data_IF_213994610052
#
_entry.id   IF_213994610052
#
_cell.length_a   1.000
_cell.length_b   1.000
_cell.length_c   1.000
_cell.angle_alpha   90.00
_cell.angle_beta   90.00
_cell.angle_gamma   90.00
#
_symmetry.space_group_name_H-M   'P 1'
#
loop_
_entity.id
_entity.type
_entity.pdbx_description
1 polymer ?
#
# COMPACT_ATOMS: atom_id res chain seq x y z
N UNK A 1 -34.80 11.80 -24.04
CA UNK A 1 -32.84 11.78 -23.83
C UNK A 1 -32.61 13.18 -23.99
N UNK A 2 -31.64 13.67 -22.76
CA UNK A 2 -31.08 15.05 -22.30
C UNK A 2 -29.90 15.44 -23.34
N UNK A 3 -29.22 16.18 -23.87
CA UNK A 3 -28.48 16.17 -24.94
C UNK A 3 -27.03 16.70 -23.74
N UNK A 4 -27.77 16.92 -22.01
CA UNK A 4 -26.71 16.80 -21.12
C UNK A 4 -26.32 15.46 -20.58
N UNK A 5 -27.60 14.40 -20.68
CA UNK A 5 -26.96 13.16 -20.62
C UNK A 5 -26.13 12.43 -21.47
N UNK A 6 -26.23 12.58 -22.69
CA UNK A 6 -24.73 12.31 -23.56
C UNK A 6 -23.86 13.19 -23.75
N UNK A 7 -23.57 14.03 -22.76
CA UNK A 7 -22.48 14.84 -22.46
C UNK A 7 -21.97 14.14 -20.99
N UNK A 8 -22.60 13.51 -20.63
CA UNK A 8 -21.73 13.00 -18.67
C UNK A 8 -21.38 11.51 -19.32
N UNK A 9 -21.97 11.05 -20.25
CA UNK A 9 -21.50 9.68 -21.00
C UNK A 9 -19.90 9.50 -21.32
N UNK A 10 -19.82 11.06 -21.93
CA UNK A 10 -18.18 11.15 -22.72
C UNK A 10 -16.94 12.07 -22.02
N UNK A 11 -17.60 12.34 -20.18
CA UNK A 11 -16.67 12.77 -19.99
C UNK A 11 -14.95 11.53 -19.49
N UNK A 12 -13.81 11.39 -19.93
CA UNK A 12 -13.17 10.92 -19.41
C UNK A 12 -12.77 11.07 -17.93
N UNK A 13 -12.85 9.62 -17.60
CA UNK A 13 -13.12 9.26 -15.92
C UNK A 13 -11.15 9.72 -15.61
N UNK A 14 -11.06 10.05 -14.79
CA UNK A 14 -9.85 10.67 -14.32
C UNK A 14 -9.68 10.00 -13.09
N UNK A 15 -8.64 9.07 -13.23
CA UNK A 15 -8.03 8.25 -11.73
C UNK A 15 -7.04 8.86 -11.08
N UNK A 16 -6.84 9.66 -10.14
CA UNK A 16 -5.61 10.59 -9.58
C UNK A 16 -6.07 10.72 -7.74
N UNK A 17 -4.80 10.48 -7.22
CA UNK A 17 -4.82 10.61 -5.87
C UNK A 17 -3.71 11.95 -5.43
N UNK A 18 -4.26 12.65 -4.89
CA UNK A 18 -3.11 14.08 -4.27
C UNK A 18 -3.23 13.81 -2.99
N UNK A 19 -2.12 13.48 -2.48
CA UNK A 19 -1.86 13.17 -0.88
C UNK A 19 -1.28 14.59 -0.41
N UNK A 20 -2.36 15.20 0.30
CA UNK A 20 -2.21 16.46 1.22
C UNK A 20 -1.08 15.91 2.44
N UNK A 21 -1.71 14.90 2.77
CA UNK A 21 -0.62 13.99 4.21
C UNK A 21 0.22 13.57 4.12
N UNK A 22 1.71 13.81 5.03
CA UNK A 22 2.83 13.30 5.05
C UNK A 22 2.84 12.27 5.75
N UNK A 23 1.97 11.30 5.34
CA UNK A 23 1.54 10.14 6.72
C UNK A 23 0.64 9.05 6.36
N UNK A 24 0.17 9.23 4.71
CA UNK A 24 -0.46 7.82 4.52
C UNK A 24 0.53 7.58 3.40
N UNK A 25 0.51 5.70 3.59
CA UNK A 25 1.54 4.98 2.79
C UNK A 25 0.78 4.19 2.15
N UNK A 26 -0.60 3.74 1.98
CA UNK A 26 -1.64 3.20 1.06
C UNK A 26 -2.71 3.86 0.90
N UNK A 27 -3.63 4.22 -0.26
CA UNK A 27 -4.64 4.71 -0.17
C UNK A 27 -5.51 3.67 -1.34
N UNK A 28 -6.71 3.48 -1.15
CA UNK A 28 -7.50 2.67 -1.89
C UNK A 28 -8.53 3.65 -2.36
N UNK A 29 -8.37 3.74 -3.72
CA UNK A 29 -9.10 5.14 -4.80
C UNK A 29 -10.67 4.68 -4.45
N UNK A 30 -11.62 5.51 -3.87
CA UNK A 30 -13.00 5.56 -3.70
C UNK A 30 -13.74 5.53 -5.11
N UNK A 31 -14.53 4.11 -5.36
CA UNK A 31 -15.07 3.80 -6.88
C UNK A 31 -16.33 3.05 -5.90
N UNK A 32 -17.26 4.24 -5.99
CA UNK A 32 -18.70 2.83 -5.20
C UNK A 32 -18.72 1.70 -5.79
N UNK A 33 -18.82 1.63 -7.37
CA UNK A 33 -19.24 0.01 -8.26
C UNK A 33 -17.78 -0.46 -8.46
N UNK A 34 -16.85 0.12 -7.91
CA UNK A 34 -15.80 -0.10 -8.46
C UNK A 34 -14.90 -0.84 -9.88
N UNK A 35 -16.08 0.20 -10.65
CA UNK A 35 -16.47 -0.16 -12.61
C UNK A 35 -15.54 1.22 -12.66
N UNK A 36 -14.05 0.89 -13.50
CA UNK A 36 -13.23 2.05 -14.27
C UNK A 36 -13.77 1.98 -15.92
N UNK A 37 -13.98 2.32 -16.05
CA UNK A 37 -14.57 3.22 -17.80
C UNK A 37 -13.34 3.19 -18.82
N UNK A 38 -13.49 1.82 -19.65
CA UNK A 38 -12.67 1.94 -21.08
C UNK A 38 -12.48 3.01 -21.37
N UNK A 39 -11.23 3.63 -21.25
CA UNK A 39 -10.49 5.05 -21.41
C UNK A 39 -10.05 5.81 -20.80
N UNK A 40 -10.33 5.38 -19.12
CA UNK A 40 -9.74 6.49 -18.36
C UNK A 40 -8.41 6.71 -17.84
N UNK A 41 -8.18 7.54 -17.63
CA UNK A 41 -6.75 7.92 -17.45
C UNK A 41 -6.45 7.83 -16.06
N UNK A 42 -5.68 6.65 -15.70
CA UNK A 42 -4.87 7.25 -14.32
C UNK A 42 -3.42 7.86 -14.47
N UNK A 43 -3.47 8.80 -13.62
CA UNK A 43 -2.55 9.36 -13.18
C UNK A 43 -1.88 9.14 -11.74
N UNK A 44 -0.35 8.70 -12.28
CA UNK A 44 0.86 8.56 -10.86
C UNK A 44 1.60 9.37 -11.20
N UNK A 45 1.59 10.04 -9.93
CA UNK A 45 3.09 11.03 -9.56
C UNK A 45 4.20 10.08 -9.30
N UNK A 46 5.61 11.07 -9.12
CA UNK A 46 6.84 10.86 -8.86
C UNK A 46 6.82 9.89 -7.86
N UNK A 47 6.05 10.45 -6.78
CA UNK A 47 6.47 9.62 -5.50
C UNK A 47 5.37 9.00 -5.29
N UNK A 48 5.05 7.89 -6.20
CA UNK A 48 3.15 7.13 -6.19
C UNK A 48 3.39 5.75 -7.26
N UNK A 49 2.97 5.33 -6.41
CA UNK A 49 2.87 3.98 -7.44
C UNK A 49 1.86 3.11 -7.15
N UNK A 50 0.99 2.89 -8.48
CA UNK A 50 -0.57 2.20 -8.18
C UNK A 50 -0.43 0.86 -8.51
N UNK A 51 -1.31 -0.48 -7.98
CA UNK A 51 -1.44 -1.89 -8.16
C UNK A 51 -2.78 -1.87 -7.71
N UNK A 52 -2.84 -2.66 -9.47
CA UNK A 52 -4.62 -3.14 -8.88
C UNK A 52 -5.25 -4.41 -8.81
N UNK A 53 -5.97 -4.38 -7.93
CA UNK A 53 -5.98 -5.89 -7.42
C UNK A 53 -8.01 -5.85 -7.97
N UNK A 54 -7.65 -6.96 -8.88
CA UNK A 54 -8.72 -7.59 -9.46
C UNK A 54 -9.41 -8.97 -8.80
N UNK A 55 -10.58 -9.23 -8.51
CA UNK A 55 -10.49 -10.59 -7.76
C UNK A 55 -10.13 -10.71 -6.89
N UNK A 56 -9.84 -9.77 -5.58
CA UNK A 56 -8.54 -10.50 -4.94
C UNK A 56 -6.92 -10.84 -5.41
N UNK A 57 -6.85 -11.14 -7.06
CA UNK A 57 -5.72 -10.84 -7.57
C UNK A 57 -5.29 -9.74 -7.66
N UNK A 58 -3.30 -9.73 -7.49
CA UNK A 58 -2.74 -9.22 -7.32
C UNK A 58 -2.89 -8.85 -9.59
N UNK A 59 -3.22 -7.74 -10.17
CA UNK A 59 -2.79 -7.30 -11.29
C UNK A 59 -1.55 -6.77 -11.49
N UNK A 60 -1.63 -5.50 -12.69
CA UNK A 60 -0.54 -4.65 -12.82
C UNK A 60 -0.10 -3.95 -11.72
N UNK A 61 0.78 -3.22 -12.19
CA UNK A 61 1.70 -2.57 -11.27
C UNK A 61 1.82 -1.03 -12.26
N UNK A 62 1.43 -0.02 -11.90
CA UNK A 62 1.37 1.38 -13.02
C UNK A 62 2.84 2.35 -11.95
N UNK A 63 3.71 2.76 -13.19
CA UNK A 63 5.43 3.34 -12.13
C UNK A 63 4.38 5.46 -12.76
N UNK A 64 5.16 5.80 -11.95
CA UNK A 64 4.79 7.19 -12.54
C UNK A 64 4.66 7.87 -13.81
N UNK A 65 3.74 8.31 -13.73
CA UNK A 65 3.25 8.55 -15.38
C UNK A 65 1.95 8.98 -15.84
N UNK A 66 1.92 9.01 -17.01
CA UNK A 66 -0.01 9.25 -17.69
C UNK A 66 -0.14 7.81 -18.13
N UNK A 67 -1.03 7.06 -17.55
CA UNK A 67 -1.64 6.00 -18.21
C UNK A 67 -3.10 6.05 -18.74
N UNK A 68 -2.89 5.68 -19.85
CA UNK A 68 -4.45 5.52 -20.96
C UNK A 68 -5.17 3.86 -20.15
N UNK A 69 -5.78 3.46 -19.68
CA UNK A 69 -6.44 2.05 -19.04
C UNK A 69 -7.57 1.84 -20.51
N UNK A 70 -6.52 1.54 -21.14
CA UNK A 70 -7.60 0.44 -22.73
C UNK A 70 -7.25 -0.70 -22.42
N UNK A 71 -8.51 -1.54 -23.06
CA UNK A 71 -8.10 -2.86 -22.84
C UNK A 71 -7.12 -3.54 -23.30
N UNK A 72 -6.31 -2.58 -24.00
CA UNK A 72 -5.53 -3.62 -25.36
C UNK A 72 -4.23 -3.24 -24.62
N UNK A 73 -4.17 -2.16 -23.70
CA UNK A 73 -2.65 -1.74 -23.13
C UNK A 73 -2.24 -2.55 -21.51
N UNK A 74 -3.42 -3.07 -21.07
CA UNK A 74 -2.87 -3.86 -19.75
C UNK A 74 -2.83 -5.27 -19.89
N UNK A 75 -1.81 -5.71 -19.71
CA UNK A 75 -1.48 -7.26 -19.92
C UNK A 75 -2.45 -7.81 -19.13
N UNK A 76 -3.12 -7.89 -17.94
CA UNK A 76 -4.12 -8.40 -17.16
C UNK A 76 -5.47 -8.34 -17.47
N UNK A 77 -5.85 -7.63 -18.20
CA UNK A 77 -6.69 -7.15 -18.88
C UNK A 77 -7.14 -8.20 -20.38
N UNK A 78 -5.99 -8.39 -20.93
CA UNK A 78 -5.93 -9.54 -21.57
C UNK A 78 -6.24 -10.88 -21.65
N UNK A 79 -5.29 -11.38 -20.63
CA UNK A 79 -5.59 -12.95 -19.90
C UNK A 79 -6.95 -13.00 -19.32
N UNK A 80 -7.75 -12.05 -19.07
CA UNK A 80 -9.09 -12.00 -18.73
C UNK A 80 -10.02 -12.61 -20.23
N UNK A 81 -9.61 -14.01 -20.47
CA UNK A 81 -10.57 -14.45 -21.81
C UNK A 81 -12.01 -14.16 -21.34
N UNK A 82 -12.60 -13.86 -20.66
CA UNK A 82 -13.65 -13.72 -20.19
C UNK A 82 -14.73 -12.28 -19.99
N UNK A 83 -13.83 -11.39 -21.01
CA UNK A 83 -14.69 -9.73 -21.42
C UNK A 83 -15.75 -10.42 -22.23
N UNK A 84 -17.00 -11.05 -22.35
CA UNK A 84 -17.98 -11.51 -23.72
C UNK A 84 -18.81 -10.54 -24.02
N UNK A 85 -18.31 -9.27 -23.50
CA UNK A 85 -19.93 -8.18 -23.85
C UNK A 85 -19.37 -6.74 -23.94
N UNK A 86 -18.63 -6.56 -25.56
CA UNK A 86 -18.47 -5.58 -25.94
C UNK A 86 -17.93 -4.47 -25.15
N UNK A 87 -16.84 -3.20 -25.77
CA UNK A 87 -16.41 -2.20 -25.19
C UNK A 87 -16.92 -1.41 -24.53
N UNK A 88 -18.12 -1.73 -23.96
CA UNK A 88 -19.15 -1.20 -22.80
C UNK A 88 -18.81 -1.31 -21.31
N UNK A 89 -18.39 -2.57 -21.11
CA UNK A 89 -18.67 -2.82 -19.87
C UNK A 89 -17.89 -2.47 -18.96
N UNK A 90 -17.86 -1.71 -18.02
CA UNK A 90 -17.22 -1.05 -17.00
C UNK A 90 -16.07 -2.13 -16.14
N UNK A 91 -14.84 -1.94 -16.05
CA UNK A 91 -14.08 -2.97 -15.67
C UNK A 91 -14.09 -3.01 -14.21
N UNK A 92 -14.09 -3.50 -13.27
CA UNK A 92 -14.28 -3.75 -11.58
C UNK A 92 -13.22 -3.99 -11.20
N UNK A 93 -12.37 -3.31 -10.39
CA UNK A 93 -11.01 -3.60 -9.88
C UNK A 93 -11.03 -2.62 -8.67
N UNK A 94 -10.09 -2.75 -7.56
CA UNK A 94 -9.68 -2.37 -6.63
C UNK A 94 -8.57 -1.49 -7.09
N UNK A 95 -8.02 0.05 -7.18
CA UNK A 95 -7.03 0.91 -7.41
C UNK A 95 -6.14 1.19 -6.02
N UNK A 96 -5.36 0.58 -5.67
CA UNK A 96 -4.43 1.08 -4.33
C UNK A 96 -3.19 2.44 -5.12
N UNK A 97 -3.52 3.28 -4.60
CA UNK A 97 -2.03 4.05 -4.34
C UNK A 97 -1.30 3.84 -3.59
N UNK A 98 0.06 4.16 -3.53
CA UNK A 98 1.09 3.14 -2.69
C UNK A 98 2.29 4.67 -2.93
N UNK A 99 2.57 5.38 -1.49
CA UNK A 99 3.42 6.48 -1.44
C UNK A 99 5.31 5.66 -1.27
N UNK A 100 6.04 6.15 -2.62
CA UNK A 100 7.08 5.61 -2.90
C UNK A 100 8.24 6.71 -1.90
N UNK A 101 7.80 7.35 -1.24
CA UNK A 101 8.66 7.99 -0.75
C UNK A 101 9.48 7.87 0.42
N UNK A 102 9.97 8.49 0.68
CA UNK A 102 10.79 8.14 1.78
C UNK A 102 10.75 8.54 3.07
N UNK A 103 10.15 8.20 4.24
CA UNK A 103 9.88 8.09 5.44
C UNK A 103 11.20 8.12 6.21
N UNK A 104 11.56 9.48 6.89
CA UNK A 104 12.21 9.63 7.58
C UNK A 104 12.15 10.34 9.10
N UNK A 105 12.88 10.01 9.65
CA UNK A 105 13.36 10.19 11.74
C UNK A 105 11.43 9.72 12.56
N UNK A 106 11.66 8.51 12.04
CA UNK A 106 10.19 7.46 12.65
C UNK A 106 10.74 7.37 13.71
N UNK A 107 10.32 7.60 14.85
CA UNK A 107 10.37 6.90 16.68
C UNK A 107 10.17 5.98 17.15
N UNK A 108 11.03 5.35 17.36
CA UNK A 108 10.43 3.82 18.17
C UNK A 108 11.35 4.16 19.73
N UNK A 109 10.75 3.33 20.68
CA UNK A 109 11.12 2.80 21.81
C UNK A 109 10.14 1.87 22.51
N UNK A 110 10.85 1.34 23.69
CA UNK A 110 10.32 0.42 24.41
C UNK A 110 9.69 0.42 25.31
N UNK A 111 7.89 0.51 25.46
CA UNK A 111 7.20 1.34 26.29
C UNK A 111 7.45 0.83 27.98
N UNK A 112 7.88 -0.47 28.42
CA UNK A 112 8.62 -0.52 29.36
C UNK A 112 9.70 -0.70 29.17
N UNK A 113 10.35 -0.89 30.63
CA UNK A 113 11.75 -1.68 30.56
C UNK A 113 11.53 -3.16 30.59
N UNK A 114 12.80 -3.47 29.72
CA UNK A 114 13.22 -5.11 29.27
C UNK A 114 14.30 -5.44 30.21
N UNK A 115 13.81 -6.77 30.91
CA UNK A 115 14.82 -7.00 31.81
C UNK A 115 15.91 -7.95 30.94
N UNK A 116 17.37 -7.76 30.98
CA UNK A 116 18.56 -8.31 30.47
C UNK A 116 19.27 -9.07 31.17
N UNK A 117 19.79 -10.32 30.96
CA UNK A 117 20.69 -11.14 31.83
C UNK A 117 21.88 -10.43 31.71
N UNK A 118 22.91 -10.10 32.25
CA UNK A 118 24.28 -9.45 31.37
C UNK A 118 25.29 -10.23 32.76
N UNK A 119 26.29 -10.67 32.32
CA UNK A 119 27.73 -11.57 32.83
C UNK A 119 27.82 -11.15 33.53
N UNK A 120 28.39 -9.29 33.80
CA UNK A 120 29.05 -8.68 34.92
C UNK A 120 27.80 -8.34 35.47
N UNK A 121 26.80 -7.48 35.36
CA UNK A 121 25.83 -6.64 36.47
C UNK A 121 24.71 -7.61 36.50
N UNK A 122 25.06 -8.97 36.22
CA UNK A 122 22.97 -9.72 36.29
C UNK A 122 22.15 -9.07 35.97
N UNK A 123 21.32 -8.63 36.65
CA UNK A 123 19.94 -8.91 36.23
C UNK A 123 19.88 -6.86 35.55
N UNK A 124 19.97 -6.78 34.70
CA UNK A 124 19.74 -5.23 33.98
C UNK A 124 18.77 -4.74 34.03
N UNK A 125 17.92 -3.68 33.80
CA UNK A 125 16.77 -2.75 33.42
C UNK A 125 16.89 -1.74 32.28
N UNK A 126 16.65 -2.38 31.12
CA UNK A 126 17.10 -1.28 29.82
C UNK A 126 16.04 -1.39 29.18
N UNK A 127 16.21 0.47 28.50
CA UNK A 127 14.94 0.96 27.40
C UNK A 127 15.74 1.47 26.81
N UNK A 128 15.29 0.65 25.90
CA UNK A 128 15.76 1.43 24.01
C UNK A 128 14.64 2.34 23.42
N UNK A 129 15.58 2.99 22.59
CA UNK A 129 14.88 4.21 21.53
C UNK A 129 15.71 4.73 20.68
N UNK A 130 15.07 4.65 19.56
CA UNK A 130 15.97 5.25 17.71
C UNK A 130 14.87 5.67 17.55
N UNK A 131 15.55 6.23 15.58
CA UNK A 131 14.87 6.44 14.99
C UNK A 131 15.44 5.55 13.68
N UNK A 132 14.19 5.25 12.58
CA UNK A 132 14.49 4.44 11.66
C UNK A 132 13.96 5.35 10.54
N UNK A 133 14.17 5.17 8.96
CA UNK A 133 13.65 5.51 7.92
C UNK A 133 13.59 4.10 6.86
N UNK A 134 12.32 4.63 6.07
CA UNK A 134 12.01 3.40 5.69
C UNK A 134 11.41 3.56 4.19
N UNK A 135 10.71 2.94 3.25
CA UNK A 135 10.44 3.41 1.65
C UNK A 135 10.13 2.02 1.23
N UNK A 136 8.56 2.10 0.91
CA UNK A 136 8.53 0.96 0.60
C UNK A 136 8.78 1.02 -1.23
N UNK A 137 9.06 -0.77 -1.35
CA UNK A 137 9.98 -0.87 -2.41
C UNK A 137 9.29 -1.86 -3.64
N UNK A 138 8.40 -3.15 -3.08
CA UNK A 138 7.69 -3.69 -3.11
C UNK A 138 6.28 -3.63 -2.96
N UNK A 139 5.07 -2.71 -3.92
CA UNK A 139 3.70 -2.74 -3.59
C UNK A 139 3.35 -3.97 -3.21
N UNK A 140 3.38 -5.01 -4.01
CA UNK A 140 2.56 -6.39 -4.19
C UNK A 140 2.63 -6.59 -2.67
N UNK A 141 4.22 -6.94 -1.93
CA UNK A 141 4.57 -7.75 -1.32
C UNK A 141 3.99 -6.75 -0.03
N UNK A 142 4.10 -5.77 0.05
CA UNK A 142 3.56 -4.28 1.31
C UNK A 142 2.18 -4.48 1.22
N UNK A 143 1.39 -4.74 0.69
CA UNK A 143 -0.50 -4.95 0.46
C UNK A 143 -0.18 -6.08 1.11
N UNK A 144 -0.07 -7.16 0.88
CA UNK A 144 0.07 -8.93 1.13
C UNK A 144 0.34 -8.62 2.83
N UNK A 145 1.71 -8.23 3.03
CA UNK A 145 1.62 -8.38 4.56
C UNK A 145 1.71 -7.36 4.96
N UNK A 146 1.30 -6.08 5.04
CA UNK A 146 1.11 -5.16 5.67
C UNK A 146 -0.26 -4.55 5.83
N UNK A 147 -0.29 -3.61 4.16
CA UNK A 147 -1.50 -3.41 4.88
C UNK A 147 -2.95 -3.78 4.50
N UNK A 148 -2.55 -5.03 3.85
CA UNK A 148 -4.05 -6.07 4.25
C UNK A 148 -4.79 -4.84 2.65
N UNK A 149 -6.47 -5.26 3.39
CA UNK A 149 -7.56 -4.77 2.55
C UNK A 149 -7.90 -3.28 2.74
N UNK A 150 -7.39 -2.34 4.33
CA UNK A 150 -7.21 -1.51 4.59
C UNK A 150 -7.24 -0.32 3.35
N UNK A 151 -8.42 0.72 3.21
CA UNK A 151 -8.55 1.62 2.35
C UNK A 151 -7.62 2.89 2.74
N UNK A 152 -7.10 3.30 3.61
CA UNK A 152 -6.66 3.98 3.91
C UNK A 152 -5.28 3.88 5.17
N UNK A 153 -4.24 3.33 4.64
CA UNK A 153 -3.22 2.91 5.60
C UNK A 153 -2.13 3.90 5.95
N UNK A 154 -1.82 4.13 7.18
CA UNK A 154 -1.11 5.19 7.54
C UNK A 154 0.12 4.70 8.49
N UNK A 155 1.09 5.92 8.97
CA UNK A 155 2.49 5.60 9.19
C UNK A 155 2.44 5.26 10.76
N UNK A 156 1.09 5.76 11.34
CA UNK A 156 0.82 5.15 12.95
C UNK A 156 0.76 3.67 12.92
N UNK A 157 -0.14 3.44 12.07
CA UNK A 157 -0.81 2.09 12.17
C UNK A 157 0.81 0.84 11.78
N UNK A 158 1.49 1.59 10.66
CA UNK A 158 2.64 0.73 10.19
C UNK A 158 3.75 0.94 11.88
N UNK A 159 3.93 1.79 11.76
CA UNK A 159 5.16 2.15 13.56
C UNK A 159 4.55 1.05 14.72
N UNK A 160 2.84 1.32 15.07
CA UNK A 160 2.85 0.10 15.95
C UNK A 160 3.22 -1.46 15.15
N UNK A 161 3.13 -2.15 14.15
CA UNK A 161 3.02 -3.30 13.33
C UNK A 161 4.98 -3.35 13.36
N UNK A 162 5.82 -2.46 13.50
CA UNK A 162 6.82 -2.58 13.57
C UNK A 162 7.65 -2.36 14.80
N UNK A 163 7.07 -1.70 15.83
CA UNK A 163 7.29 -1.82 17.56
C UNK A 163 6.73 -3.14 17.79
N UNK A 164 6.15 -4.01 17.40
CA UNK A 164 5.41 -5.27 18.14
C UNK A 164 6.69 -6.11 17.46
N UNK A 165 6.89 -6.12 16.36
CA UNK A 165 8.15 -7.50 15.83
C UNK A 165 9.64 -6.59 15.88
N UNK A 166 9.96 -5.74 16.59
CA UNK A 166 11.18 -5.39 17.00
C UNK A 166 11.48 -6.05 18.40
N UNK A 167 10.45 -5.95 19.15
CA UNK A 167 10.45 -6.37 20.25
C UNK A 167 10.16 -7.69 20.58
N UNK A 168 9.49 -8.20 19.56
CA UNK A 168 9.24 -9.97 19.71
C UNK A 168 10.90 -10.52 18.96
N UNK A 169 11.77 -10.05 18.01
CA UNK A 169 12.88 -10.02 17.96
C UNK A 169 13.81 -9.91 19.22
N UNK A 170 14.04 -9.07 20.11
CA UNK A 170 14.67 -8.82 21.02
C UNK A 170 14.89 -10.13 21.75
N UNK A 171 13.13 -10.49 21.92
CA UNK A 171 13.40 -11.28 23.37
C UNK A 171 13.32 -12.76 22.24
N UNK A 172 13.03 -13.20 21.05
CA UNK A 172 13.68 -14.41 20.66
C UNK A 172 14.86 -14.91 20.79
N UNK A 173 16.30 -13.30 20.40
CA UNK A 173 17.32 -13.80 20.57
C UNK A 173 18.09 -13.85 22.12
N UNK A 174 17.23 -13.77 23.01
CA UNK A 174 17.71 -13.87 24.13
C UNK A 174 17.16 -15.53 24.56
N UNK A 175 16.25 -15.63 24.31
CA UNK A 175 16.15 -17.68 24.29
C UNK A 175 16.74 -18.30 23.88
N UNK A 176 17.78 -17.97 22.60
CA UNK A 176 18.47 -18.91 21.97
C UNK A 176 20.04 -18.77 22.61
N UNK A 177 20.35 -18.12 23.97
CA UNK A 177 21.38 -17.97 24.36
C UNK A 177 21.35 -18.70 25.55
N UNK A 178 20.27 -18.98 25.95
CA UNK A 178 19.72 -19.95 27.17
C UNK A 178 19.88 -21.32 26.92
N UNK A 179 20.45 -21.97 25.80
CA UNK A 179 20.49 -23.26 25.63
C UNK A 179 21.83 -23.62 24.65
N UNK A 180 22.69 -22.75 25.47
CA UNK A 180 24.39 -23.55 24.56
C UNK A 180 25.16 -23.49 25.99
#
# INVERSE_FOLDING_TARGET
MSVFDFIKGELLEIIEWTDDSRDTLSYRFPDDDKAIKNGAQLIVRESQVVQFVYLGEFGDTFKPGKHSLVTDNIPVLTKIKSWPFGFNSPFKADVYYLTTRLFTANKWGTANPIMLRDDDFGIVRARAFGTYDFKIVDPKLFLKEVAGSDHNFRLDEFAETMRSREIGRASCRERVLDHV
#
